data_IF_967178545126
#
_entry.id   IF_967178545126
#
_cell.length_a   1.000
_cell.length_b   1.000
_cell.length_c   1.000
_cell.angle_alpha   90.00
_cell.angle_beta   90.00
_cell.angle_gamma   90.00
#
_symmetry.space_group_name_H-M   'P 1'
#
loop_
_entity.id
_entity.type
_entity.pdbx_description
1 polymer ?
#
# COMPACT_ATOMS: atom_id res chain seq x y z
N UNK A 1 -4.52 10.77 -9.13
CA UNK A 1 -5.58 9.66 -8.68
C UNK A 1 -7.13 9.96 -9.31
N UNK A 2 -7.62 10.96 -9.05
CA UNK A 2 -8.89 10.87 -9.33
C UNK A 2 -9.25 11.09 -10.95
N UNK A 3 -7.77 11.91 -11.57
CA UNK A 3 -8.20 11.68 -13.11
C UNK A 3 -7.73 10.42 -13.16
N UNK A 4 -6.96 9.56 -13.18
CA UNK A 4 -6.98 8.32 -13.43
C UNK A 4 -7.78 7.35 -13.60
N UNK A 5 -8.34 7.02 -12.63
CA UNK A 5 -9.76 6.31 -11.93
C UNK A 5 -10.90 6.98 -13.28
N UNK A 6 -11.34 8.54 -13.17
CA UNK A 6 -12.31 8.70 -14.12
C UNK A 6 -12.46 8.53 -15.76
N UNK A 7 -10.82 8.70 -15.91
CA UNK A 7 -10.79 8.03 -17.19
C UNK A 7 -10.56 6.81 -17.58
N UNK A 8 -9.74 5.77 -17.00
CA UNK A 8 -10.08 4.76 -17.15
C UNK A 8 -11.60 4.37 -17.02
N UNK A 9 -12.50 4.46 -15.84
CA UNK A 9 -13.85 4.06 -16.09
C UNK A 9 -14.60 4.71 -17.46
N UNK A 10 -14.00 6.10 -17.49
CA UNK A 10 -15.18 6.81 -19.56
C UNK A 10 -14.34 5.70 -20.72
N UNK A 11 -12.74 5.00 -20.73
CA UNK A 11 -12.08 4.61 -21.40
C UNK A 11 -13.22 3.46 -21.74
N UNK A 12 -13.85 2.60 -20.30
CA UNK A 12 -14.71 1.66 -20.50
C UNK A 12 -16.01 1.86 -20.81
N UNK A 13 -16.69 3.00 -20.38
CA UNK A 13 -17.98 3.32 -20.94
C UNK A 13 -17.96 3.84 -22.59
N UNK A 14 -16.78 4.27 -22.96
CA UNK A 14 -16.77 4.68 -24.36
C UNK A 14 -16.99 2.91 -25.33
N UNK A 15 -16.94 2.29 -24.84
CA UNK A 15 -17.77 0.59 -25.34
C UNK A 15 -19.23 1.18 -25.61
N UNK A 16 -19.53 0.81 -24.37
CA UNK A 16 -20.89 1.18 -24.31
C UNK A 16 -21.51 2.30 -25.35
N UNK A 17 -21.05 3.31 -25.89
CA UNK A 17 -21.24 4.05 -26.59
C UNK A 17 -20.61 3.90 -28.26
N UNK A 18 -20.08 2.34 -28.54
CA UNK A 18 -19.97 2.21 -29.62
C UNK A 18 -18.06 2.90 -30.20
N UNK A 19 -17.97 3.56 -29.54
CA UNK A 19 -16.95 4.67 -30.40
C UNK A 19 -15.68 4.30 -29.61
N UNK A 20 -14.56 3.68 -30.63
CA UNK A 20 -13.33 3.49 -30.01
C UNK A 20 -12.36 4.67 -29.90
N UNK A 21 -12.44 5.62 -29.23
CA UNK A 21 -11.73 6.38 -29.01
C UNK A 21 -9.77 5.84 -28.36
N UNK A 22 -8.82 6.80 -27.79
CA UNK A 22 -7.91 6.73 -27.90
C UNK A 22 -7.69 6.04 -26.72
N UNK A 23 -8.84 6.56 -25.68
CA UNK A 23 -8.67 5.90 -24.41
C UNK A 23 -8.64 4.23 -24.07
N UNK A 24 -9.85 3.98 -25.01
CA UNK A 24 -9.87 2.42 -25.21
C UNK A 24 -8.60 1.21 -25.97
N UNK A 25 -8.21 2.36 -26.81
CA UNK A 25 -7.03 1.49 -27.62
C UNK A 25 -5.46 1.35 -25.98
N UNK A 26 -5.51 2.91 -25.81
CA UNK A 26 -4.18 2.54 -24.77
C UNK A 26 -4.88 1.29 -23.61
N UNK A 27 -5.89 1.43 -23.07
CA UNK A 27 -6.51 0.40 -22.35
C UNK A 27 -6.21 -1.12 -22.52
N UNK A 28 -6.54 -0.98 -23.89
CA UNK A 28 -6.94 -2.52 -24.18
C UNK A 28 -5.41 -2.93 -24.57
N UNK A 29 -4.04 -1.82 -24.90
CA UNK A 29 -2.76 -2.50 -25.21
C UNK A 29 -1.77 -2.97 -23.42
N UNK A 30 -2.98 -1.90 -22.50
CA UNK A 30 -2.11 -2.16 -21.70
C UNK A 30 -2.81 -3.46 -20.87
N UNK A 31 -3.91 -3.81 -21.49
CA UNK A 31 -4.81 -5.20 -21.01
C UNK A 31 -4.11 -6.49 -21.80
N UNK A 32 -3.81 -6.00 -23.16
CA UNK A 32 -3.06 -7.40 -23.78
C UNK A 32 -1.56 -7.57 -22.89
N UNK A 33 -0.82 -6.27 -22.96
CA UNK A 33 0.10 -6.68 -22.09
C UNK A 33 0.28 -7.93 -20.72
N UNK A 34 -0.89 -7.02 -19.98
CA UNK A 34 -1.02 -7.83 -18.82
C UNK A 34 -1.72 -9.30 -18.71
N UNK A 35 -2.61 -9.54 -20.46
CA UNK A 35 -2.73 -11.22 -20.74
C UNK A 35 -1.54 -12.14 -20.96
N UNK A 36 -0.58 -11.24 -21.80
CA UNK A 36 0.57 -11.81 -21.99
C UNK A 36 1.82 -12.27 -20.61
N UNK A 37 1.72 -10.97 -20.28
CA UNK A 37 2.35 -11.58 -18.83
C UNK A 37 1.60 -12.32 -17.83
N UNK A 38 0.62 -12.44 -17.57
CA UNK A 38 0.04 -13.07 -16.27
C UNK A 38 -0.36 -14.46 -17.17
N UNK A 39 0.01 -14.59 -18.40
CA UNK A 39 -0.09 -16.32 -18.55
C UNK A 39 1.52 -16.70 -18.45
N UNK A 40 2.72 -15.76 -18.06
CA UNK A 40 3.52 -16.68 -18.29
C UNK A 40 3.98 -16.57 -16.33
N UNK A 41 3.42 -15.19 -15.48
CA UNK A 41 3.82 -14.82 -14.42
C UNK A 41 2.44 -15.80 -13.29
N UNK A 42 1.08 -16.17 -14.05
CA UNK A 42 0.32 -16.38 -13.19
C UNK A 42 -0.25 -17.95 -13.61
N UNK A 43 -0.50 -18.07 -14.99
CA UNK A 43 -1.06 -19.29 -15.39
C UNK A 43 -0.08 -20.16 -15.53
N UNK A 44 1.13 -20.22 -15.56
CA UNK A 44 2.10 -21.41 -15.89
C UNK A 44 2.08 -21.93 -14.56
N UNK A 45 2.56 -21.46 -13.51
CA UNK A 45 2.74 -21.80 -12.13
C UNK A 45 1.40 -22.28 -11.60
N UNK A 46 0.18 -21.55 -11.87
CA UNK A 46 -1.04 -22.28 -11.34
C UNK A 46 -1.31 -23.47 -12.44
N UNK A 47 -1.21 -23.75 -13.25
CA UNK A 47 -1.80 -24.94 -14.53
C UNK A 47 -0.57 -25.76 -14.15
N UNK A 48 0.68 -25.81 -13.85
CA UNK A 48 1.84 -26.82 -13.54
C UNK A 48 1.46 -26.96 -12.00
N UNK A 49 0.94 -26.47 -11.18
CA UNK A 49 1.05 -27.16 -9.84
C UNK A 49 -0.38 -28.03 -9.99
N UNK A 50 -1.48 -28.07 -10.86
CA UNK A 50 -2.16 -28.90 -11.04
C UNK A 50 -1.59 -30.04 -11.59
N UNK A 51 -1.05 -30.45 -12.56
CA UNK A 51 -0.35 -31.51 -13.40
C UNK A 51 1.18 -32.15 -12.93
N UNK A 52 1.76 -30.97 -12.38
CA UNK A 52 3.12 -31.47 -11.75
C UNK A 52 3.29 -31.83 -9.95
N UNK A 53 4.02 -32.34 -9.94
CA UNK A 53 4.27 -32.78 -8.46
C UNK A 53 4.89 -31.32 -7.92
N UNK A 54 5.87 -30.41 -8.86
CA UNK A 54 6.19 -29.10 -8.77
C UNK A 54 5.71 -27.98 -9.34
N UNK A 55 5.86 -26.60 -8.77
CA UNK A 55 5.20 -25.46 -9.36
C UNK A 55 6.32 -25.07 -10.64
N UNK A 56 6.05 -24.98 -11.53
CA UNK A 56 7.18 -24.38 -12.50
C UNK A 56 6.89 -22.82 -12.47
N UNK A 57 7.86 -22.36 -12.24
CA UNK A 57 8.08 -21.29 -12.57
C UNK A 57 9.23 -20.46 -13.46
N UNK A 58 8.93 -19.78 -14.33
CA UNK A 58 9.91 -19.35 -15.29
C UNK A 58 10.99 -18.08 -14.36
N UNK A 59 10.11 -17.38 -13.94
CA UNK A 59 10.64 -16.25 -12.91
C UNK A 59 10.60 -16.62 -11.46
N UNK A 60 11.15 -16.50 -10.40
CA UNK A 60 10.87 -16.57 -9.01
C UNK A 60 9.90 -15.80 -8.54
N UNK A 61 9.05 -16.01 -8.02
CA UNK A 61 8.12 -15.26 -7.44
C UNK A 61 8.34 -15.10 -6.09
N UNK A 62 8.19 -13.63 -5.45
CA UNK A 62 7.59 -12.45 -6.31
C UNK A 62 9.19 -11.62 -7.05
N UNK A 63 10.11 -12.34 -6.30
CA UNK A 63 11.49 -11.88 -6.92
C UNK A 63 12.45 -13.06 -6.87
N UNK A 64 13.86 -12.42 -7.63
CA UNK A 64 15.29 -13.16 -7.44
C UNK A 64 15.54 -12.78 -6.64
N UNK A 65 16.44 -13.47 -5.46
CA UNK A 65 16.93 -13.02 -4.05
C UNK A 65 18.21 -12.90 -4.65
N UNK A 66 19.37 -11.72 -4.63
CA UNK A 66 20.45 -12.03 -4.91
C UNK A 66 21.63 -11.89 -3.49
N UNK A 67 20.68 -11.45 -2.44
CA UNK A 67 21.37 -11.03 -0.69
C UNK A 67 22.31 -12.06 0.11
N UNK A 68 21.90 -13.24 -0.80
CA UNK A 68 23.38 -14.39 -0.40
C UNK A 68 24.47 -14.29 -1.05
N UNK A 69 24.07 -14.04 -2.27
CA UNK A 69 25.19 -13.68 -3.16
C UNK A 69 26.33 -12.44 -3.10
N UNK A 70 25.42 -11.64 -2.29
CA UNK A 70 26.38 -10.47 -2.02
C UNK A 70 27.15 -10.43 -0.54
N UNK A 71 26.04 -10.96 0.50
CA UNK A 71 26.68 -11.14 1.84
C UNK A 71 27.77 -10.91 2.19
N UNK A 72 28.91 -11.72 1.43
CA UNK A 72 30.90 -11.25 1.87
C UNK A 72 30.78 -9.66 1.20
N UNK A 73 30.82 -8.91 0.41
CA UNK A 73 30.73 -7.50 -0.23
C UNK A 73 29.57 -6.45 0.53
N UNK A 74 28.47 -6.52 0.95
CA UNK A 74 27.96 -5.75 1.61
C UNK A 74 26.72 -6.90 2.61
N UNK A 75 27.73 -6.78 3.77
CA UNK A 75 26.72 -7.49 4.43
C UNK A 75 25.75 -7.09 5.22
N UNK A 76 24.53 -7.54 6.16
CA UNK A 76 23.47 -7.33 6.26
C UNK A 76 22.40 -6.46 5.40
N UNK A 77 22.87 -6.50 3.50
CA UNK A 77 22.42 -5.72 2.54
C UNK A 77 20.90 -6.56 2.14
N UNK A 78 19.59 -6.11 1.73
CA UNK A 78 19.35 -6.96 1.07
C UNK A 78 18.94 -6.79 -0.96
N UNK A 79 18.91 -7.39 -1.40
CA UNK A 79 18.81 -7.30 -2.99
C UNK A 79 18.29 -8.75 -3.87
N UNK A 80 17.93 -7.71 -4.63
CA UNK A 80 16.93 -8.61 -5.69
C UNK A 80 16.34 -7.81 -6.44
N UNK A 81 15.59 -8.62 -7.38
CA UNK A 81 14.74 -7.72 -8.68
C UNK A 81 13.21 -8.39 -8.18
N UNK A 82 11.99 -7.82 -8.31
CA UNK A 82 10.93 -8.13 -8.28
C UNK A 82 10.57 -8.31 -9.87
N UNK A 83 10.22 -9.34 -10.11
CA UNK A 83 9.65 -10.36 -11.25
C UNK A 83 8.21 -9.15 -11.49
N UNK A 84 7.48 -9.19 -10.85
CA UNK A 84 6.00 -8.52 -11.39
C UNK A 84 5.99 -6.92 -12.49
N UNK A 85 5.60 -7.01 -13.02
CA UNK A 85 6.23 -6.15 -14.18
C UNK A 85 5.35 -4.80 -14.06
N UNK A 86 3.90 -5.39 -12.69
CA UNK A 86 3.45 -3.61 -12.21
C UNK A 86 4.03 -3.19 -11.52
N UNK A 87 5.76 -2.98 -10.68
CA UNK A 87 6.90 -2.10 -10.26
C UNK A 87 7.21 -1.35 -11.54
N UNK A 88 7.53 -2.32 -12.64
CA UNK A 88 7.60 -1.09 -13.69
C UNK A 88 6.97 -0.20 -14.12
N UNK A 89 5.45 -0.31 -14.31
CA UNK A 89 4.66 -0.26 -14.52
C UNK A 89 3.85 1.35 -13.61
N UNK A 90 4.13 1.07 -12.58
CA UNK A 90 3.97 1.84 -11.77
C UNK A 90 5.46 3.40 -11.51
N UNK A 91 6.19 2.60 -11.99
CA UNK A 91 7.23 3.70 -12.54
C UNK A 91 6.81 4.86 -13.41
N UNK A 92 5.87 4.82 -14.44
CA UNK A 92 5.61 5.52 -15.20
C UNK A 92 4.16 6.29 -14.55
N UNK A 93 3.98 6.11 -13.44
CA UNK A 93 2.50 6.87 -12.97
C UNK A 93 3.07 7.82 -11.66
N UNK A 94 3.80 7.07 -11.12
CA UNK A 94 4.72 7.98 -9.82
C UNK A 94 5.19 9.29 -10.21
N UNK A 95 4.94 10.44 -9.30
CA UNK A 95 5.72 11.53 -10.08
C UNK A 95 7.05 11.30 -9.73
N UNK A 96 8.30 11.66 -11.15
CA UNK A 96 9.78 11.16 -11.05
C UNK A 96 10.63 11.39 -9.88
N UNK A 97 10.04 12.61 -9.31
CA UNK A 97 11.31 12.97 -8.11
C UNK A 97 10.37 12.19 -6.49
N UNK A 98 9.71 11.64 -6.49
CA UNK A 98 9.35 10.67 -5.32
C UNK A 98 9.80 9.20 -6.10
N UNK A 99 10.15 8.57 -7.25
CA UNK A 99 10.60 7.09 -7.41
C UNK A 99 12.06 7.49 -7.53
N UNK A 100 12.84 8.77 -7.61
CA UNK A 100 14.06 9.07 -7.50
C UNK A 100 14.61 9.01 -6.23
N UNK A 101 13.61 9.43 -5.26
CA UNK A 101 13.80 9.74 -3.59
C UNK A 101 14.10 8.34 -3.54
N UNK A 102 13.18 7.82 -3.64
CA UNK A 102 12.70 5.86 -3.33
C UNK A 102 13.89 5.18 -3.30
N UNK A 103 14.62 5.48 -4.69
CA UNK A 103 15.64 4.45 -5.15
C UNK A 103 16.80 4.69 -4.65
N UNK A 104 17.53 6.05 -4.60
CA UNK A 104 18.09 6.69 -4.21
C UNK A 104 18.47 6.03 -2.36
N UNK A 105 17.41 6.50 -1.60
CA UNK A 105 17.33 5.72 -0.05
C UNK A 105 17.19 4.74 0.09
N UNK A 106 16.63 4.18 -0.26
CA UNK A 106 16.70 2.84 -0.86
C UNK A 106 18.19 2.18 -1.11
N UNK A 107 18.68 2.39 -1.89
CA UNK A 107 20.39 1.87 -2.10
C UNK A 107 21.24 2.39 -0.94
N UNK A 108 20.92 3.71 -0.54
CA UNK A 108 22.08 3.92 0.61
C UNK A 108 21.81 3.58 1.99
N UNK A 109 20.37 3.24 1.96
CA UNK A 109 20.08 2.05 2.83
C UNK A 109 20.23 0.79 3.13
N UNK A 110 20.58 0.21 2.03
CA UNK A 110 21.04 -1.45 1.42
C UNK A 110 21.94 -1.30 1.85
N UNK A 111 23.07 -0.48 0.72
CA UNK A 111 24.22 -0.77 0.54
C UNK A 111 25.55 0.50 1.05
N UNK A 112 25.01 0.80 2.29
CA UNK A 112 25.66 1.97 2.62
C UNK A 112 25.16 1.91 4.29
N UNK A 113 23.86 2.29 4.58
CA UNK A 113 23.69 2.16 6.17
C UNK A 113 23.60 0.45 6.35
N UNK A 114 23.15 -0.25 6.07
CA UNK A 114 23.23 -1.55 6.69
C UNK A 114 24.62 -2.00 6.95
N UNK A 115 25.80 -2.08 6.00
CA UNK A 115 27.09 -2.54 5.83
C UNK A 115 27.72 -2.49 7.01
N UNK A 116 27.64 -0.11 7.46
CA UNK A 116 27.99 0.05 8.40
C UNK A 116 27.50 -0.35 10.04
N UNK A 117 26.36 -0.17 9.92
CA UNK A 117 25.34 -0.38 10.97
C UNK A 117 25.86 -2.05 11.36
N UNK A 118 26.08 -2.71 10.37
CA UNK A 118 26.71 -4.49 10.76
C UNK A 118 28.04 -4.14 11.55
N UNK A 119 29.07 -3.38 10.65
CA UNK A 119 30.67 -3.17 11.15
C UNK A 119 30.15 -2.58 12.65
N UNK A 120 29.74 -1.79 13.04
CA UNK A 120 29.13 -1.02 14.02
C UNK A 120 29.15 -1.81 15.40
N UNK A 121 28.65 -3.43 14.69
CA UNK A 121 27.40 -4.04 15.88
C UNK A 121 25.99 -3.82 16.06
N UNK A 122 25.59 -2.76 15.78
CA UNK A 122 24.42 -2.45 15.33
C UNK A 122 23.11 -3.40 14.85
N UNK A 123 23.62 -4.36 13.93
CA UNK A 123 23.16 -5.07 13.48
C UNK A 123 23.53 -6.99 13.62
N UNK A 124 23.11 -7.37 14.75
CA UNK A 124 23.81 -8.30 15.26
C UNK A 124 22.84 -9.50 15.33
N UNK A 125 21.80 -9.22 14.96
CA UNK A 125 21.08 -10.21 14.45
C UNK A 125 21.29 -11.09 13.26
N UNK A 126 21.64 -10.16 12.46
CA UNK A 126 21.87 -10.48 10.93
C UNK A 126 23.15 -11.78 11.18
N UNK A 127 22.69 -12.57 10.51
CA UNK A 127 23.99 -13.96 9.91
C UNK A 127 24.57 -14.06 8.61
N UNK A 128 25.37 -14.37 8.07
CA UNK A 128 25.82 -14.79 6.68
C UNK A 128 25.21 -16.11 6.54
N UNK A 129 24.51 -16.08 5.15
CA UNK A 129 23.73 -16.86 4.68
C UNK A 129 22.05 -16.52 4.75
N UNK A 130 21.38 -15.97 5.44
CA UNK A 130 20.14 -15.49 5.32
C UNK A 130 19.49 -14.42 4.33
N UNK A 131 18.68 -15.19 3.51
CA UNK A 131 18.09 -14.51 2.36
C UNK A 131 17.45 -13.09 3.16
N UNK A 132 17.00 -12.51 1.65
CA UNK A 132 15.78 -11.26 1.82
C UNK A 132 15.14 -11.25 2.82
N UNK A 133 13.98 -12.07 3.21
CA UNK A 133 13.25 -12.08 4.65
C UNK A 133 13.71 -12.47 5.71
N UNK A 134 14.60 -13.41 6.13
CA UNK A 134 15.24 -13.37 7.32
C UNK A 134 16.18 -11.55 7.63
N UNK A 135 16.79 -11.76 6.53
CA UNK A 135 17.81 -10.53 6.72
C UNK A 135 16.98 -9.21 7.07
N UNK A 136 15.65 -9.23 6.62
CA UNK A 136 14.75 -8.28 6.44
C UNK A 136 14.06 -7.88 7.78
N UNK A 137 13.84 -9.06 8.63
CA UNK A 137 12.97 -9.07 9.63
C UNK A 137 14.01 -8.78 10.71
N UNK A 138 15.17 -9.61 10.57
CA UNK A 138 16.54 -9.13 11.47
C UNK A 138 16.67 -7.56 11.34
N UNK A 139 17.12 -7.25 10.53
CA UNK A 139 17.81 -5.53 10.56
C UNK A 139 16.66 -4.61 10.74
N UNK A 140 15.27 -5.04 10.69
CA UNK A 140 13.87 -4.55 11.20
C UNK A 140 14.06 -4.40 12.50
N UNK A 141 14.13 -5.22 13.18
CA UNK A 141 14.00 -5.57 14.60
C UNK A 141 15.27 -5.03 15.29
N UNK A 142 16.64 -5.18 14.49
CA UNK A 142 17.64 -4.45 15.58
C UNK A 142 17.85 -2.72 14.95
N UNK A 143 17.21 -2.61 14.26
CA UNK A 143 17.33 -0.77 13.45
C UNK A 143 15.93 -0.48 12.68
N UNK A 144 15.79 -0.74 11.81
CA UNK A 144 14.75 0.32 11.05
C UNK A 144 13.68 0.24 11.47
N UNK A 145 12.88 -0.55 12.28
CA UNK A 145 11.71 -0.17 12.68
C UNK A 145 11.86 0.96 13.92
N UNK A 146 12.65 0.98 14.67
CA UNK A 146 12.77 2.12 15.99
C UNK A 146 13.13 3.50 14.81
N UNK A 147 14.11 3.44 13.64
CA UNK A 147 14.75 4.24 12.71
C UNK A 147 13.81 5.06 11.76
N UNK A 148 12.82 3.93 11.38
CA UNK A 148 11.48 4.31 10.74
C UNK A 148 10.24 4.63 11.22
N UNK A 149 9.97 4.65 12.39
CA UNK A 149 8.85 5.70 13.18
C UNK A 149 9.94 6.94 13.44
N UNK A 150 10.80 7.13 13.73
CA UNK A 150 11.53 8.56 13.77
C UNK A 150 11.27 9.46 12.65
N UNK A 151 11.16 8.94 11.39
CA UNK A 151 11.57 8.97 10.03
C UNK A 151 10.22 9.68 9.81
N UNK A 152 8.87 8.92 10.06
CA UNK A 152 7.70 8.75 9.16
C UNK A 152 7.21 9.62 10.54
N UNK A 153 7.51 9.92 11.75
CA UNK A 153 6.93 11.36 12.33
C UNK A 153 7.10 12.81 12.02
N UNK A 154 8.04 12.50 11.59
CA UNK A 154 9.22 13.59 10.57
C UNK A 154 7.87 14.07 9.18
N UNK A 155 7.43 13.27 8.77
CA UNK A 155 6.63 13.25 7.52
C UNK A 155 5.42 13.57 8.09
N UNK A 156 4.85 12.72 8.79
CA UNK A 156 3.50 13.32 9.85
C UNK A 156 3.48 14.74 10.28
N UNK A 157 4.39 15.51 11.07
CA UNK A 157 4.46 16.73 11.49
C UNK A 157 4.51 17.90 10.48
N UNK A 158 5.73 17.24 9.01
CA UNK A 158 5.37 18.30 7.91
C UNK A 158 4.22 18.31 7.16
N UNK A 159 3.07 17.30 7.55
CA UNK A 159 1.75 16.95 6.91
C UNK A 159 1.04 17.64 7.72
N UNK A 160 0.82 17.80 8.75
CA UNK A 160 -0.04 18.11 9.97
C UNK A 160 0.37 19.83 9.64
N UNK A 161 1.58 20.18 9.83
CA UNK A 161 2.53 21.63 9.82
C UNK A 161 1.79 22.44 8.32
N UNK A 162 1.95 21.98 6.63
CA UNK A 162 1.54 21.92 5.90
C UNK A 162 0.13 22.46 5.64
N UNK A 163 -1.04 20.88 6.30
CA UNK A 163 -2.22 21.14 6.76
C UNK A 163 -2.86 22.30 7.11
N UNK A 164 -2.22 22.76 8.39
CA UNK A 164 -2.26 23.70 9.69
C UNK A 164 -2.54 25.22 9.26
N UNK A 165 -0.91 25.70 8.20
CA UNK A 165 -0.60 26.74 7.50
C UNK A 165 -1.66 26.71 6.19
N UNK A 166 -2.44 25.57 5.63
CA UNK A 166 -3.36 25.91 4.92
C UNK A 166 -4.54 26.36 5.17
N UNK A 167 -4.93 25.70 6.78
CA UNK A 167 -6.70 26.36 7.34
C UNK A 167 -6.12 28.07 7.57
N UNK A 168 -4.96 28.19 8.10
CA UNK A 168 -4.65 29.49 8.85
C UNK A 168 -4.54 30.78 7.92
N UNK A 169 -3.84 30.41 6.47
CA UNK A 169 -3.99 30.91 5.10
C UNK A 169 -5.47 31.52 4.30
N UNK A 170 -6.15 30.07 4.80
CA UNK A 170 -7.48 30.25 4.13
C UNK A 170 -8.71 30.89 4.76
N UNK A 171 -7.95 32.39 5.18
CA UNK A 171 -8.76 33.28 5.75
C UNK A 171 -9.58 34.14 4.82
N UNK A 172 -10.62 33.38 4.33
CA UNK A 172 -11.58 33.93 3.19
C UNK A 172 -13.08 33.17 3.30
N UNK A 173 -13.33 33.15 4.86
CA UNK A 173 -15.20 32.83 4.70
C UNK A 173 -15.93 31.32 3.46
N UNK A 174 -16.79 30.95 3.67
CA UNK A 174 -17.22 29.99 3.60
C UNK A 174 -18.08 29.84 2.18
N UNK A 175 -16.49 30.41 1.23
CA UNK A 175 -17.77 30.42 -0.45
C UNK A 175 -17.21 28.76 -0.63
N UNK A 176 -16.92 28.02 0.10
CA UNK A 176 -16.88 26.52 -0.42
C UNK A 176 -17.68 25.37 -0.35
N UNK A 177 -19.04 25.85 0.55
CA UNK A 177 -20.11 25.24 1.09
C UNK A 177 -21.24 24.65 0.07
N UNK A 178 -21.07 25.42 -1.06
CA UNK A 178 -21.72 24.71 -1.83
C UNK A 178 -21.87 23.52 -3.07
N UNK A 179 -22.49 22.67 -2.58
CA UNK A 179 -21.98 21.72 -3.69
C UNK A 179 -22.14 22.09 -4.76
N UNK A 180 -20.97 21.11 -5.94
CA UNK A 180 -21.38 21.20 -7.77
C UNK A 180 -22.78 21.06 -8.30
N UNK A 181 -23.47 22.20 -8.91
CA UNK A 181 -24.95 21.67 -9.09
C UNK A 181 -25.03 20.42 -9.70
N UNK A 182 -26.22 19.56 -9.47
CA UNK A 182 -26.25 18.67 -10.47
C UNK A 182 -25.28 16.92 -9.62
N UNK A 183 -24.39 17.23 -8.60
CA UNK A 183 -23.84 16.02 -7.73
C UNK A 183 -25.35 15.51 -7.13
N UNK A 184 -26.04 16.23 -6.74
CA UNK A 184 -26.58 15.34 -5.39
C UNK A 184 -26.14 14.93 -4.08
N UNK A 185 -25.42 16.03 -3.96
CA UNK A 185 -24.92 15.80 -2.00
C UNK A 185 -25.61 16.00 -1.32
N UNK A 186 -25.69 15.24 -0.25
CA UNK A 186 -26.55 14.85 0.89
C UNK A 186 -26.33 16.32 1.79
N UNK A 187 -27.23 16.67 2.56
CA UNK A 187 -26.98 17.84 3.79
C UNK A 187 -25.47 17.56 4.63
N UNK A 188 -24.80 18.19 5.31
CA UNK A 188 -23.72 18.14 5.98
C UNK A 188 -24.35 17.64 7.74
N UNK A 189 -25.40 17.82 7.97
CA UNK A 189 -25.86 17.59 9.09
C UNK A 189 -26.25 15.59 9.16
N UNK A 190 -26.82 15.19 8.19
CA UNK A 190 -27.37 14.61 7.92
C UNK A 190 -26.15 13.49 7.75
N UNK A 191 -24.94 13.59 6.62
CA UNK A 191 -23.34 13.03 6.88
C UNK A 191 -22.93 12.94 8.01
N UNK A 192 -22.76 14.20 9.35
CA UNK A 192 -22.46 13.95 10.65
C UNK A 192 -23.25 12.80 11.05
N UNK A 193 -24.69 12.57 11.22
CA UNK A 193 -25.59 11.85 11.83
C UNK A 193 -24.97 10.67 11.35
N UNK A 194 -24.77 10.33 9.99
CA UNK A 194 -24.93 8.67 9.86
C UNK A 194 -23.06 8.31 10.33
N UNK A 195 -22.24 9.30 10.03
CA UNK A 195 -20.86 9.06 10.10
C UNK A 195 -21.00 8.84 12.29
N UNK A 196 -21.08 9.85 12.70
CA UNK A 196 -21.89 9.33 14.45
C UNK A 196 -22.00 8.26 14.27
N UNK A 197 -23.06 7.87 13.82
CA UNK A 197 -23.89 6.03 14.61
C UNK A 197 -23.41 5.48 14.06
N UNK A 198 -22.12 5.30 12.78
CA UNK A 198 -21.74 4.50 11.87
C UNK A 198 -20.56 4.07 13.10
N UNK A 199 -19.54 5.46 13.46
CA UNK A 199 -19.07 4.88 13.93
C UNK A 199 -19.08 4.54 15.62
N UNK A 200 -19.96 5.11 16.43
CA UNK A 200 -21.12 4.03 17.39
C UNK A 200 -21.27 2.84 17.22
N UNK A 201 -22.03 2.49 16.42
CA UNK A 201 -21.85 1.08 16.12
C UNK A 201 -19.90 0.21 15.83
N UNK A 202 -19.19 0.61 15.66
CA UNK A 202 -18.01 -0.06 16.11
C UNK A 202 -17.34 0.22 17.46
N UNK A 203 -17.33 1.30 17.74
CA UNK A 203 -17.17 1.56 19.26
C UNK A 203 -17.69 0.23 20.20
N UNK A 204 -19.34 0.10 20.13
CA UNK A 204 -19.83 -0.47 20.37
C UNK A 204 -19.65 -2.36 20.31
N UNK A 205 -19.66 -2.22 18.93
CA UNK A 205 -18.91 -4.10 18.28
C UNK A 205 -17.53 -4.05 18.84
N UNK A 206 -16.82 -3.14 19.46
CA UNK A 206 -15.45 -3.75 20.26
C UNK A 206 -15.94 -3.83 21.58
N UNK A 207 -16.33 -3.01 22.01
CA UNK A 207 -16.54 -2.89 23.90
C UNK A 207 -17.42 -4.63 23.69
N UNK A 208 -18.25 -5.16 22.42
CA UNK A 208 -18.70 -6.55 23.11
C UNK A 208 -17.82 -6.97 22.81
N UNK A 209 -17.02 -7.26 21.60
CA UNK A 209 -15.95 -8.16 21.33
C UNK A 209 -14.96 -8.11 22.05
N UNK A 210 -14.05 -7.35 23.09
CA UNK A 210 -13.15 -7.27 24.12
C UNK A 210 -13.90 -6.21 25.05
N UNK A 211 -14.44 -6.59 25.52
CA UNK A 211 -14.84 -6.00 27.15
C UNK A 211 -13.71 -5.13 27.66
N UNK A 212 -13.04 -5.87 27.77
CA UNK A 212 -11.39 -5.79 29.33
C UNK A 212 -10.81 -4.49 28.63
N UNK A 213 -11.42 -4.04 27.16
CA UNK A 213 -10.15 -2.79 26.43
C UNK A 213 -11.24 -1.79 27.05
N UNK A 214 -10.28 -0.19 26.68
CA UNK A 214 -11.06 0.73 27.25
C UNK A 214 -11.78 1.02 25.97
N UNK A 215 -13.55 1.52 26.46
CA UNK A 215 -14.33 1.80 25.01
C UNK A 215 -13.88 3.32 24.44
N UNK A 216 -13.57 4.04 25.50
CA UNK A 216 -12.83 5.46 25.43
C UNK A 216 -12.36 5.70 24.48
N UNK A 217 -10.98 4.33 24.16
CA UNK A 217 -9.34 4.27 23.53
C UNK A 217 -10.30 4.57 22.25
N UNK A 218 -11.17 3.57 21.76
CA UNK A 218 -12.09 3.18 20.43
C UNK A 218 -12.81 4.39 20.16
N UNK A 219 -13.22 5.17 21.37
CA UNK A 219 -13.99 6.66 20.82
C UNK A 219 -13.31 7.15 20.16
N UNK A 220 -11.99 7.55 21.02
CA UNK A 220 -11.19 8.38 20.33
C UNK A 220 -10.77 8.36 19.27
N UNK A 221 -10.37 6.97 18.77
CA UNK A 221 -9.88 6.87 17.78
C UNK A 221 -11.27 7.22 16.37
N UNK A 222 -12.01 6.76 16.68
CA UNK A 222 -13.17 6.50 16.15
C UNK A 222 -13.76 8.53 15.72
N UNK A 223 -14.01 8.57 16.77
CA UNK A 223 -14.70 10.52 16.73
C UNK A 223 -13.80 11.42 16.80
N UNK A 224 -12.60 11.42 17.17
CA UNK A 224 -10.77 12.43 16.87
C UNK A 224 -10.42 12.05 16.44
N UNK A 225 -9.44 11.15 15.99
CA UNK A 225 -8.26 10.78 15.39
C UNK A 225 -8.86 10.26 13.97
N UNK A 226 -9.68 9.52 13.27
CA UNK A 226 -10.27 9.17 12.15
C UNK A 226 -10.64 10.77 11.44
N UNK A 227 -11.53 11.51 11.66
CA UNK A 227 -11.83 13.17 10.84
C UNK A 227 -10.47 13.54 11.27
N UNK A 228 -9.65 13.60 11.88
CA UNK A 228 -8.59 14.79 11.33
C UNK A 228 -7.71 14.06 10.77
N UNK A 229 -7.23 12.56 11.30
CA UNK A 229 -6.17 12.32 10.07
C UNK A 229 -7.11 12.10 8.35
N UNK A 230 -8.13 11.78 8.81
CA UNK A 230 -8.69 11.71 7.08
C UNK A 230 -8.92 13.30 6.51
N UNK A 231 -8.93 14.55 7.38
CA UNK A 231 -8.79 15.76 6.95
C UNK A 231 -7.56 16.05 6.31
N UNK A 232 -6.48 16.10 7.42
CA UNK A 232 -5.32 16.33 6.99
C UNK A 232 -4.60 15.14 5.30
N UNK A 233 -5.39 14.07 5.37
CA UNK A 233 -4.89 13.21 4.40
C UNK A 233 -5.47 13.70 3.08
N UNK A 234 -6.75 14.44 3.25
CA UNK A 234 -7.42 15.06 1.87
C UNK A 234 -7.08 16.43 1.55
N UNK A 235 -6.31 17.06 2.33
CA UNK A 235 -5.78 18.14 2.40
C UNK A 235 -4.14 17.57 1.21
N UNK A 236 -3.59 16.72 1.92
CA UNK A 236 -2.00 15.83 1.58
C UNK A 236 -2.39 15.19 0.16
N UNK A 237 -3.48 14.46 -0.26
CA UNK A 237 -4.25 14.49 -1.45
C UNK A 237 -4.05 15.83 -2.68
N UNK A 238 -4.72 16.93 -2.25
CA UNK A 238 -4.85 18.22 -2.94
C UNK A 238 -3.97 18.54 -2.74
N UNK A 239 -2.30 18.75 -2.39
CA UNK A 239 -1.03 19.22 -2.61
C UNK A 239 0.11 18.34 -3.02
N UNK A 240 -0.22 17.72 -2.75
CA UNK A 240 0.93 16.52 -3.30
C UNK A 240 0.37 15.18 -3.90
N UNK A 241 -0.71 15.27 -4.71
CA UNK A 241 -1.07 14.54 -5.34
C UNK A 241 -1.44 12.54 -4.56
N UNK A 242 -0.95 12.98 -2.78
CA UNK A 242 -1.13 11.37 -2.19
C UNK A 242 -1.56 11.81 -0.95
N UNK A 243 -2.12 10.60 -0.20
CA UNK A 243 -2.03 10.60 1.03
C UNK A 243 -1.37 10.95 2.12
N UNK A 244 0.09 10.60 1.36
CA UNK A 244 1.37 10.29 1.97
C UNK A 244 1.57 11.10 3.24
N UNK A 245 1.76 11.04 4.34
CA UNK A 245 2.38 11.83 5.78
C UNK A 245 0.80 12.66 6.49
N UNK A 246 -0.37 11.45 5.79
CA UNK A 246 -1.32 12.24 6.99
C UNK A 246 -1.90 10.99 8.47
N UNK A 247 -1.29 10.28 8.26
CA UNK A 247 -1.05 9.31 9.26
C UNK A 247 -0.21 8.57 10.11
N UNK A 248 -0.65 9.06 11.42
CA UNK A 248 1.16 8.81 12.52
C UNK A 248 1.14 7.25 12.65
N UNK A 249 2.83 6.79 12.40
CA UNK A 249 2.87 5.72 11.87
C UNK A 249 2.93 4.82 13.84
N UNK A 250 2.48 3.67 13.61
CA UNK A 250 2.43 2.33 14.48
C UNK A 250 1.38 3.42 15.48
N UNK A 251 0.63 4.01 14.90
CA UNK A 251 -0.21 5.12 16.01
C UNK A 251 -0.88 3.97 17.30
N UNK A 252 -1.50 2.54 16.25
CA UNK A 252 -2.43 1.86 16.91
C UNK A 252 -1.82 1.05 17.92
N UNK A 253 -0.76 0.41 17.17
CA UNK A 253 0.10 -0.42 17.95
C UNK A 253 0.64 0.47 19.20
N UNK A 254 1.28 1.60 19.39
CA UNK A 254 1.99 2.50 20.72
C UNK A 254 0.58 2.76 21.34
N UNK A 255 -0.87 2.97 21.15
CA UNK A 255 -1.88 3.04 21.71
C UNK A 255 -2.15 1.61 22.52
N UNK A 256 -2.42 0.33 21.73
CA UNK A 256 -2.90 -0.89 22.59
C UNK A 256 -1.72 -1.12 23.56
N UNK A 257 -0.69 -0.67 22.89
CA UNK A 257 1.09 -1.11 23.87
C UNK A 257 0.59 -0.15 25.28
N UNK A 258 0.31 0.81 25.06
CA UNK A 258 0.63 1.89 26.46
C UNK A 258 -0.98 2.27 27.50
N UNK A 259 -1.60 1.57 26.50
CA UNK A 259 -3.70 1.32 27.50
C UNK A 259 -3.05 0.05 28.36
N UNK A 260 -2.08 -0.80 29.06
CA UNK A 260 -2.02 -1.62 29.56
C UNK A 260 -2.88 -3.07 29.53
N UNK A 261 -3.60 -2.82 28.64
CA UNK A 261 -4.36 -4.15 28.18
C UNK A 261 -3.55 -5.14 27.77
N UNK A 262 -4.38 -6.51 28.01
CA UNK A 262 -3.36 -7.96 28.36
C UNK A 262 -4.12 -9.06 27.46
N UNK A 263 -3.58 -9.31 26.59
CA UNK A 263 -4.26 -9.84 25.11
C UNK A 263 -3.91 -9.98 23.95
N UNK A 264 -4.80 -10.64 23.37
CA UNK A 264 -4.36 -11.07 21.76
C UNK A 264 -5.46 -10.14 21.36
N UNK A 265 -7.21 -10.49 21.35
CA UNK A 265 -7.97 -10.15 21.06
C UNK A 265 -8.20 -9.27 20.18
N UNK A 266 -7.73 -7.55 20.89
CA UNK A 266 -8.06 -6.16 20.39
C UNK A 266 -7.01 -6.22 19.10
N UNK A 267 -6.23 -7.10 18.75
CA UNK A 267 -5.64 -7.45 17.63
C UNK A 267 -6.15 -7.21 16.62
N UNK A 268 -7.15 -7.83 16.47
CA UNK A 268 -8.56 -8.80 15.76
C UNK A 268 -9.86 -8.03 15.55
N UNK A 269 -9.90 -7.15 16.42
CA UNK A 269 -11.16 -6.69 16.57
C UNK A 269 -10.97 -5.16 15.70
N UNK A 270 -12.52 -4.95 14.92
CA UNK A 270 -12.60 -3.81 14.13
C UNK A 270 -12.60 -2.64 14.80
N UNK A 271 -11.40 -2.07 14.83
CA UNK A 271 -11.33 -0.87 16.11
C UNK A 271 -11.60 0.35 14.28
N UNK A 272 -12.25 1.76 14.66
CA UNK A 272 -12.22 2.84 13.82
C UNK A 272 -10.91 3.00 14.07
N UNK A 273 -10.43 3.21 13.19
CA UNK A 273 -9.08 3.84 12.68
C UNK A 273 -9.43 4.03 11.19
N UNK A 274 -10.16 4.76 10.54
CA UNK A 274 -10.19 4.76 9.22
C UNK A 274 -9.63 5.97 8.39
N UNK A 275 -9.21 5.94 6.98
CA UNK A 275 -8.42 7.50 6.41
C UNK A 275 -9.66 7.50 5.12
N UNK A 276 -10.43 8.40 5.15
CA UNK A 276 -11.11 8.53 4.24
C UNK A 276 -10.84 9.24 3.55
N UNK A 277 -9.52 10.38 3.63
CA UNK A 277 -8.97 11.09 2.38
C UNK A 277 -9.39 10.72 1.23
N UNK A 278 -8.78 9.17 0.34
CA UNK A 278 -9.35 9.44 -0.67
C UNK A 278 -10.38 9.82 -1.88
N UNK A 279 -11.45 9.51 -0.59
CA UNK A 279 -13.03 9.79 -0.54
C UNK A 279 -13.29 11.37 -1.51
N UNK A 280 -12.07 12.12 -1.00
CA UNK A 280 -11.97 13.77 -1.65
C UNK A 280 -12.23 12.99 -3.68
N UNK A 281 -11.31 12.05 -3.73
CA UNK A 281 -11.06 11.64 -4.58
C UNK A 281 -12.00 11.05 -5.67
N UNK A 282 -12.90 10.89 -5.05
CA UNK A 282 -14.27 9.60 -5.37
C UNK A 282 -15.22 11.28 -5.89
N UNK A 283 -15.45 12.03 -5.16
CA UNK A 283 -16.26 13.07 -4.97
C UNK A 283 -15.59 14.05 -6.43
N UNK A 284 -14.47 14.30 -6.80
CA UNK A 284 -13.82 14.94 -7.68
C UNK A 284 -13.74 14.07 -9.05
N UNK A 285 -13.89 12.41 -8.83
CA UNK A 285 -14.48 11.43 -10.17
C UNK A 285 -15.67 11.65 -10.73
N UNK A 286 -16.88 12.07 -9.45
CA UNK A 286 -18.37 12.52 -10.12
C UNK A 286 -18.43 13.21 -10.65
N UNK A 287 -18.09 14.25 -10.18
CA UNK A 287 -17.74 15.65 -10.76
C UNK A 287 -17.41 15.76 -12.63
N UNK A 288 -15.90 14.88 -12.65
CA UNK A 288 -15.42 14.78 -14.15
C UNK A 288 -16.26 13.89 -14.69
N UNK A 289 -17.17 12.80 -14.16
CA UNK A 289 -17.74 11.63 -14.72
C UNK A 289 -19.42 11.98 -14.74
N UNK A 290 -19.06 13.36 -14.66
CA UNK A 290 -21.10 14.23 -14.36
C UNK A 290 -22.00 13.07 -13.81
N UNK A 291 -21.77 12.05 -12.56
CA UNK A 291 -22.21 10.77 -12.02
C UNK A 291 -22.84 11.54 -10.90
N UNK A 292 -24.01 11.36 -10.59
CA UNK A 292 -24.54 11.87 -9.29
C UNK A 292 -24.35 10.96 -7.90
N UNK A 293 -24.00 11.38 -6.81
CA UNK A 293 -24.24 10.74 -5.47
C UNK A 293 -24.55 9.32 -5.57
N UNK A 294 -26.22 9.47 -5.78
CA UNK A 294 -27.03 8.14 -5.60
C UNK A 294 -26.67 7.46 -6.39
N UNK A 295 -26.15 7.63 -7.52
CA UNK A 295 -25.34 6.37 -8.68
C UNK A 295 -23.71 5.61 -7.84
N UNK A 296 -23.73 6.34 -7.20
CA UNK A 296 -22.73 5.90 -6.03
C UNK A 296 -22.68 5.13 -5.34
N UNK A 297 -23.90 5.55 -4.61
CA UNK A 297 -24.63 4.99 -3.13
C UNK A 297 -25.06 3.60 -4.04
N UNK A 298 -26.00 3.44 -4.84
CA UNK A 298 -26.87 2.39 -5.54
C UNK A 298 -25.53 1.31 -6.14
N UNK A 299 -24.11 1.88 -6.65
CA UNK A 299 -22.78 0.83 -7.03
C UNK A 299 -22.35 0.41 -5.30
N UNK A 300 -22.14 1.17 -4.69
CA UNK A 300 -21.44 0.68 -3.43
C UNK A 300 -22.43 -0.88 -2.80
N UNK A 301 -24.16 -0.36 -3.02
CA UNK A 301 -24.72 -1.58 -2.52
C UNK A 301 -24.71 -2.99 -3.11
N UNK A 302 -25.06 -2.34 -4.90
CA UNK A 302 -24.84 -3.41 -5.54
C UNK A 302 -23.41 -4.33 -5.55
N UNK A 303 -22.50 -3.59 -5.23
CA UNK A 303 -21.04 -3.90 -5.12
C UNK A 303 -21.07 -4.79 -3.91
N UNK A 304 -21.28 -3.96 -2.95
CA UNK A 304 -21.50 -5.09 -1.23
C UNK A 304 -21.77 -5.86 -1.56
N UNK A 305 -23.15 -6.08 -1.99
CA UNK A 305 -24.26 -7.44 -1.59
C UNK A 305 -23.27 -8.42 -3.36
N UNK A 306 -22.75 -8.19 -4.24
CA UNK A 306 -22.03 -9.25 -5.57
C UNK A 306 -20.91 -9.67 -4.27
N UNK A 307 -20.00 -8.95 -4.02
CA UNK A 307 -18.62 -9.06 -3.33
C UNK A 307 -18.88 -9.89 -2.26
N UNK A 308 -20.08 -9.60 -1.19
CA UNK A 308 -20.12 -10.37 0.12
C UNK A 308 -20.55 -12.09 -0.51
N UNK A 309 -21.75 -12.31 -0.82
CA UNK A 309 -21.74 -13.17 -1.66
C UNK A 309 -20.57 -14.14 -2.57
N UNK A 310 -20.21 -13.71 -3.52
CA UNK A 310 -18.91 -13.76 -4.49
C UNK A 310 -17.59 -14.07 -2.93
N UNK A 311 -17.41 -13.51 -2.11
CA UNK A 311 -16.44 -13.28 -1.22
C UNK A 311 -16.53 -14.53 -0.70
N UNK A 312 -17.64 -14.88 0.02
CA UNK A 312 -17.93 -16.43 0.75
C UNK A 312 -17.65 -17.57 -0.01
N UNK A 313 -18.04 -17.60 -1.52
CA UNK A 313 -18.13 -18.75 -2.36
C UNK A 313 -15.98 -18.94 -2.41
N UNK A 314 -15.91 -17.24 -2.95
CA UNK A 314 -13.94 -18.03 -3.02
C UNK A 314 -12.98 -18.41 -2.08
N UNK A 315 -13.37 -17.68 -0.94
CA UNK A 315 -13.07 -18.04 0.65
C UNK A 315 -13.12 -19.68 0.71
N UNK A 316 -14.25 -19.88 0.78
CA UNK A 316 -14.57 -21.50 1.16
C UNK A 316 -13.77 -22.57 0.19
N UNK A 317 -13.28 -21.98 -1.20
CA UNK A 317 -12.95 -22.78 -2.46
C UNK A 317 -11.44 -22.69 -2.24
N UNK A 318 -10.94 -21.46 -2.03
CA UNK A 318 -9.10 -21.50 -1.79
C UNK A 318 -9.26 -21.81 -0.99
N UNK A 319 -9.67 -21.92 0.29
CA UNK A 319 -8.96 -22.98 1.36
C UNK A 319 -9.20 -24.36 1.15
N UNK A 320 -10.14 -24.91 0.22
CA UNK A 320 -10.10 -26.09 -0.14
C UNK A 320 -9.22 -27.03 -1.36
N UNK A 321 -8.58 -25.51 -1.56
CA UNK A 321 -7.71 -25.58 -2.77
C UNK A 321 -5.81 -26.42 -2.58
N UNK A 322 -5.77 -26.01 -1.00
CA UNK A 322 -4.08 -26.76 -0.60
C UNK A 322 -4.32 -25.35 0.66
N UNK A 323 -3.20 -26.58 0.79
CA UNK A 323 -2.69 -25.00 2.38
C UNK A 323 -2.32 -24.42 2.15
N UNK A 324 -2.47 -23.48 2.94
CA UNK A 324 -2.10 -22.14 2.23
C UNK A 324 -1.08 -21.84 3.72
N UNK A 325 0.86 -21.26 3.96
CA UNK A 325 1.61 -20.92 2.59
C UNK A 325 1.50 -22.70 1.90
N UNK A 326 2.00 -22.46 0.71
CA UNK A 326 2.47 -23.65 -0.18
C UNK A 326 3.17 -23.33 -1.46
N UNK A 327 3.61 -23.89 -2.10
CA UNK A 327 4.24 -24.21 -3.30
C UNK A 327 3.16 -23.86 -4.36
N UNK A 328 2.17 -24.61 -4.35
CA UNK A 328 0.90 -23.79 -5.10
C UNK A 328 0.38 -22.07 -4.69
N UNK A 329 0.61 -21.94 -3.92
CA UNK A 329 0.56 -20.14 -3.64
C UNK A 329 2.09 -19.29 -3.68
N UNK A 330 2.89 -19.16 -4.32
CA UNK A 330 4.54 -19.11 -4.83
C UNK A 330 4.86 -17.60 -3.78
N UNK A 331 4.08 -16.60 -3.67
CA UNK A 331 3.89 -15.43 -3.05
C UNK A 331 3.23 -15.45 -1.74
N UNK A 332 2.54 -16.14 -1.45
CA UNK A 332 2.24 -16.26 0.07
C UNK A 332 2.53 -17.75 0.73
N UNK A 333 3.84 -18.25 0.02
CA UNK A 333 4.65 -18.63 0.56
C UNK A 333 5.96 -18.62 1.01
N UNK A 334 6.23 -17.53 -0.11
CA UNK A 334 8.16 -16.56 0.32
C UNK A 334 7.22 -15.30 1.78
N UNK A 335 6.19 -14.30 1.51
CA UNK A 335 5.78 -13.56 1.86
C UNK A 335 5.00 -13.65 3.18
N UNK A 336 4.60 -14.91 3.51
CA UNK A 336 3.48 -14.93 4.57
C UNK A 336 4.57 -15.12 6.18
N UNK A 337 5.92 -15.59 5.91
CA UNK A 337 6.37 -15.57 6.91
C UNK A 337 7.18 -14.25 7.38
N UNK A 338 7.44 -13.04 6.49
CA UNK A 338 7.96 -11.95 6.96
C UNK A 338 6.70 -11.19 7.44
N UNK A 339 5.16 -11.36 6.99
CA UNK A 339 4.23 -10.61 7.17
C UNK A 339 3.42 -11.14 8.76
N UNK A 340 3.27 -12.21 8.66
CA UNK A 340 3.05 -13.17 9.93
C UNK A 340 4.12 -12.57 11.57
N UNK A 341 5.42 -13.14 10.87
CA UNK A 341 6.69 -12.08 12.27
C UNK A 341 6.84 -10.90 12.24
N UNK A 342 5.88 -10.19 11.67
CA UNK A 342 5.63 -8.61 12.12
C UNK A 342 4.39 -8.40 12.49
N UNK A 343 3.38 -9.43 12.36
CA UNK A 343 2.23 -8.94 13.11
C UNK A 343 2.21 -9.76 14.58
N UNK A 344 2.94 -10.80 14.28
CA UNK A 344 3.24 -11.49 15.91
C UNK A 344 3.78 -10.64 16.93
N UNK A 345 4.96 -9.76 16.46
CA UNK A 345 5.54 -9.11 17.27
C UNK A 345 5.26 -8.44 17.66
N UNK A 346 4.30 -7.27 17.19
CA UNK A 346 3.11 -6.37 17.48
C UNK A 346 2.04 -6.78 18.51
N UNK A 347 1.49 -8.23 18.17
CA UNK A 347 0.17 -8.93 18.67
C UNK A 347 0.85 -9.43 20.17
N UNK A 348 2.78 -9.64 20.28
CA UNK A 348 3.05 -10.39 21.60
C UNK A 348 3.23 -9.22 22.36
N UNK A 349 3.17 -7.91 21.97
CA UNK A 349 3.35 -6.62 23.31
C UNK A 349 2.23 -6.63 24.15
N UNK A 350 1.40 -7.03 23.75
CA UNK A 350 0.19 -6.96 24.58
C UNK A 350 0.33 -8.28 25.61
N UNK A 351 0.54 -9.62 25.45
CA UNK A 351 0.84 -10.42 26.03
C UNK A 351 2.01 -10.62 27.18
N UNK A 352 1.61 -11.54 27.87
CA UNK A 352 2.68 -11.82 29.47
C UNK A 352 4.31 -12.11 28.69
N UNK A 353 4.93 -10.83 29.21
CA UNK A 353 6.32 -10.88 28.78
C UNK A 353 6.31 -9.99 27.92
N UNK A 354 5.61 -9.14 27.04
CA UNK A 354 5.79 -8.81 25.84
C UNK A 354 6.29 -7.35 25.63
N UNK A 355 6.12 -6.76 26.94
CA UNK A 355 7.16 -4.99 27.18
C UNK A 355 8.29 -5.59 27.36
N UNK A 356 8.79 -6.90 27.50
CA UNK A 356 10.83 -7.33 27.39
C UNK A 356 10.46 -7.20 25.90
N UNK A 357 10.04 -8.01 25.29
CA UNK A 357 10.20 -8.53 23.89
C UNK A 357 10.27 -6.84 22.61
N UNK A 358 8.81 -5.99 23.48
CA UNK A 358 9.02 -4.53 22.56
C UNK A 358 10.09 -3.75 23.05
N UNK A 359 10.53 -3.56 24.50
CA UNK A 359 11.80 -2.85 24.64
C UNK A 359 13.28 -3.04 24.37
N UNK A 360 13.18 -4.76 23.94
CA UNK A 360 14.45 -5.07 23.07
C UNK A 360 14.27 -4.48 21.58
N UNK A 361 13.20 -4.58 20.89
CA UNK A 361 13.04 -3.92 19.54
C UNK A 361 12.98 -2.40 19.38
N UNK A 362 12.31 -1.92 20.12
CA UNK A 362 11.65 -0.29 20.24
C UNK A 362 12.82 0.69 20.79
N UNK A 363 13.84 0.65 20.12
CA UNK A 363 14.54 1.55 20.93
C UNK A 363 14.96 3.43 20.67
N UNK A 364 14.49 3.83 21.56
CA UNK A 364 14.03 5.14 21.48
C UNK A 364 15.88 5.90 20.98
N UNK A 365 16.61 5.75 21.28
CA UNK A 365 17.90 6.75 20.66
C UNK A 365 17.77 6.19 18.86
N UNK A 366 17.45 5.48 18.54
CA UNK A 366 17.20 5.07 16.89
C UNK A 366 15.64 5.87 16.09
N UNK A 367 15.04 5.63 17.44
CA UNK A 367 13.59 6.55 16.49
C UNK A 367 14.52 8.04 16.84
N UNK A 368 15.17 8.72 17.85
CA UNK A 368 15.81 9.94 17.49
C UNK A 368 16.61 10.53 16.53
N UNK A 369 17.32 9.40 16.15
CA UNK A 369 18.29 9.55 15.55
C UNK A 369 17.62 9.61 13.85
N UNK A 370 16.59 8.47 13.01
CA UNK A 370 15.26 8.44 12.64
C UNK A 370 15.15 9.91 12.36
N UNK A 371 14.26 10.43 13.55
CA UNK A 371 13.65 11.62 13.72
C UNK A 371 14.78 13.24 13.48
N UNK A 372 15.75 13.02 13.95
CA UNK A 372 17.44 14.29 13.57
C UNK A 372 17.61 13.74 11.87
N UNK A 373 17.80 12.55 11.46
CA UNK A 373 18.08 12.30 9.85
C UNK A 373 16.85 12.79 9.21
N UNK A 374 15.74 12.65 9.88
CA UNK A 374 14.19 12.97 8.77
C UNK A 374 14.65 14.50 8.22
N UNK A 375 14.46 15.21 9.87
CA UNK A 375 14.45 16.76 9.83
C UNK A 375 15.62 17.28 9.73
N UNK A 376 16.64 16.76 9.63
CA UNK A 376 17.92 17.40 8.59
C UNK A 376 18.18 17.05 7.02
N UNK A 377 17.09 15.84 6.58
CA UNK A 377 17.35 15.88 4.97
C UNK A 377 16.10 16.36 4.54
N UNK A 378 15.10 16.50 5.40
CA UNK A 378 14.08 17.35 4.78
C UNK A 378 14.74 18.99 4.95
N UNK A 379 15.73 19.49 5.91
CA UNK A 379 15.81 20.80 5.56
C UNK A 379 17.11 21.08 4.78
N UNK A 380 17.85 20.48 4.75
CA UNK A 380 18.90 20.81 3.32
C UNK A 380 18.04 20.08 2.30
N UNK A 381 17.33 19.62 1.82
CA UNK A 381 16.63 19.34 0.32
C UNK A 381 15.75 20.79 0.22
N UNK A 382 15.06 21.29 1.03
CA UNK A 382 14.24 22.44 1.47
C UNK A 382 15.06 23.71 1.02
N UNK A 383 16.54 23.85 1.79
CA UNK A 383 17.21 25.14 1.30
C UNK A 383 17.87 24.59 0.04
N UNK A 384 17.93 23.42 -0.59
CA UNK A 384 18.60 23.24 -1.99
C UNK A 384 17.90 23.67 -2.91
N UNK A 385 16.35 23.60 -2.75
CA UNK A 385 15.00 24.44 -3.26
C UNK A 385 14.97 23.04 -4.21
N UNK A 386 15.18 21.69 -3.70
CA UNK A 386 14.70 20.15 -4.16
C UNK A 386 13.32 20.40 -4.16
N UNK A 387 12.65 19.57 -5.30
CA UNK A 387 11.36 19.44 -5.01
C UNK A 387 10.49 19.31 -3.64
N UNK A 388 9.67 19.58 -3.15
CA UNK A 388 9.21 18.73 -1.65
C UNK A 388 8.71 17.54 -1.77
N UNK A 389 8.79 16.63 -3.02
CA UNK A 389 7.80 15.48 -3.70
C UNK A 389 9.58 14.59 -3.43
N UNK A 390 10.85 14.90 -3.57
CA UNK A 390 11.73 13.70 -3.23
C UNK A 390 11.77 13.64 -2.15
N UNK A 391 11.53 14.57 -1.32
CA UNK A 391 11.94 14.36 0.58
C UNK A 391 10.60 12.91 0.92
N UNK A 392 9.64 13.17 0.45
CA UNK A 392 8.68 12.07 0.60
C UNK A 392 9.12 10.56 0.35
N UNK A 393 9.54 10.65 -1.36
CA UNK A 393 9.99 9.42 -2.19
C UNK A 393 11.75 8.64 -1.23
N UNK A 394 12.41 9.69 -0.67
CA UNK A 394 13.75 9.74 0.27
C UNK A 394 12.81 9.19 1.62
N UNK A 395 11.77 9.47 2.09
CA UNK A 395 11.63 8.72 3.64
C UNK A 395 11.00 7.63 3.45
N UNK A 396 10.12 7.25 2.35
CA UNK A 396 9.59 6.02 1.69
C UNK A 396 10.92 4.82 1.55
N UNK A 397 11.47 5.84 0.56
CA UNK A 397 12.88 4.58 0.08
C UNK A 397 14.05 3.72 1.18
N UNK A 398 13.67 4.26 2.51
CA UNK A 398 14.63 3.95 3.65
C UNK A 398 13.49 2.32 4.41
N UNK A 399 12.21 2.06 3.95
CA UNK A 399 11.61 1.10 4.34
C UNK A 399 11.42 0.60 2.70
N UNK A 400 11.67 0.59 2.03
CA UNK A 400 11.41 0.07 0.48
C UNK A 400 12.65 -0.70 0.13
N UNK A 401 12.58 -2.07 -0.34
CA UNK A 401 13.36 -2.75 -0.82
C UNK A 401 13.74 -2.66 -2.02
N UNK A 402 14.93 -2.74 -2.71
CA UNK A 402 15.67 -2.31 -3.77
C UNK A 402 14.91 -3.20 -4.73
N UNK A 403 14.52 -4.46 -4.48
CA UNK A 403 13.46 -5.18 -5.43
C UNK A 403 12.45 -4.60 -6.23
N UNK A 404 11.90 -3.73 -5.48
CA UNK A 404 10.97 -2.58 -6.09
C UNK A 404 11.55 -1.32 -6.68
N UNK A 405 12.04 -1.09 -5.27
CA UNK A 405 12.55 0.36 -6.15
C UNK A 405 13.16 0.47 -7.30
N UNK A 406 14.27 -0.65 -7.70
CA UNK A 406 14.95 -0.84 -8.76
C UNK A 406 13.89 -0.86 -10.46
N UNK A 407 13.14 -1.68 -10.19
CA UNK A 407 12.27 -1.76 -11.72
C UNK A 407 11.55 -0.33 -12.28
N UNK A 408 10.98 0.43 -10.52
CA UNK A 408 10.35 1.39 -10.54
C UNK A 408 11.22 2.75 -11.31
N UNK A 409 12.04 2.35 -10.99
CA UNK A 409 12.72 3.59 -10.98
C UNK A 409 13.20 3.50 -12.62
N UNK A 410 13.69 1.87 -13.20
CA UNK A 410 13.65 1.70 -14.73
C UNK A 410 12.27 1.97 -15.19
N UNK A 411 11.21 1.91 -14.65
CA UNK A 411 10.16 2.24 -15.22
C UNK A 411 10.35 4.30 -15.49
N UNK A 412 10.22 4.60 -14.52
CA UNK A 412 10.38 6.14 -14.26
C UNK A 412 11.00 6.76 -15.27
N UNK A 413 12.17 6.12 -15.73
CA UNK A 413 13.57 6.46 -16.70
C UNK A 413 13.01 6.53 -18.10
N UNK A 414 12.59 5.11 -18.18
CA UNK A 414 12.11 4.98 -19.10
C UNK A 414 10.71 5.98 -20.06
N UNK A 415 9.65 5.96 -18.86
CA UNK A 415 8.73 7.17 -19.12
C UNK A 415 9.09 8.49 -19.25
N UNK A 416 10.01 9.19 -18.65
CA UNK A 416 10.06 10.21 -18.32
C UNK A 416 11.80 10.42 -19.81
N UNK A 417 12.08 9.72 -19.77
CA UNK A 417 13.36 9.68 -20.74
C UNK A 417 13.15 9.57 -22.37
N UNK A 418 12.21 8.63 -22.95
CA UNK A 418 12.04 8.40 -23.92
C UNK A 418 10.01 8.48 -23.84
N UNK A 419 8.98 7.75 -23.27
CA UNK A 419 8.30 7.64 -23.73
C UNK A 419 7.62 9.54 -23.92
N UNK A 420 7.62 10.25 -22.58
CA UNK A 420 7.22 11.22 -22.74
C UNK A 420 7.83 12.28 -23.57
N UNK A 421 9.00 11.97 -24.47
CA UNK A 421 9.34 12.70 -25.81
C UNK A 421 8.73 12.39 -26.96
N UNK A 422 8.75 10.92 -26.64
CA UNK A 422 7.49 10.43 -28.13
C UNK A 422 5.91 10.96 -28.27
N UNK A 423 5.65 10.61 -27.65
CA UNK A 423 4.32 10.97 -27.22
C UNK A 423 4.17 12.47 -26.96
N UNK A 424 4.79 13.17 -26.45
CA UNK A 424 3.90 14.31 -25.76
C UNK A 424 4.03 14.77 -24.04
N UNK A 425 4.47 15.46 -23.78
CA UNK A 425 4.01 15.67 -22.11
C UNK A 425 2.75 15.62 -21.79
N UNK A 426 2.12 16.01 -22.09
CA UNK A 426 0.32 15.85 -21.89
C UNK A 426 0.00 14.62 -21.86
N UNK A 427 0.02 13.94 -23.29
CA UNK A 427 -0.32 12.71 -23.69
C UNK A 427 0.28 11.64 -23.05
N UNK A 428 1.34 11.75 -22.31
CA UNK A 428 2.06 10.49 -22.04
C UNK A 428 1.78 10.49 -20.75
N UNK A 429 1.61 11.51 -19.82
CA UNK A 429 0.81 11.85 -18.54
C UNK A 429 -0.63 11.29 -18.15
N UNK A 430 -1.41 11.43 -19.74
CA UNK A 430 -2.86 10.69 -19.04
C UNK A 430 -2.77 9.63 -20.11
N UNK A 431 -1.40 8.59 -20.63
CA UNK A 431 -1.51 7.46 -21.33
C UNK A 431 -1.19 6.38 -20.17
N UNK A 432 -0.33 7.00 -19.48
CA UNK A 432 0.68 5.75 -18.45
C UNK A 432 -0.15 5.65 -17.39
N UNK A 433 -1.30 6.32 -16.90
CA UNK A 433 -2.60 5.49 -16.29
C UNK A 433 -3.34 5.00 -16.53
N UNK A 434 -3.70 5.09 -17.73
CA UNK A 434 -4.83 4.31 -17.83
C UNK A 434 -4.16 3.08 -18.86
N UNK A 435 -2.92 2.66 -19.60
CA UNK A 435 -2.11 1.62 -19.38
C UNK A 435 -1.71 0.52 -18.42
N UNK A 436 -1.96 1.49 -17.02
CA UNK A 436 -1.39 0.40 -15.83
C UNK A 436 -2.72 0.29 -15.63
N UNK A 437 -3.94 0.58 -15.76
CA UNK A 437 -5.07 0.44 -15.30
C UNK A 437 -5.67 -1.33 -16.14
N UNK A 438 -5.38 -0.84 -17.41
CA UNK A 438 -5.10 -1.57 -18.84
C UNK A 438 -4.22 -3.25 -18.05
N UNK A 439 -3.61 -3.25 -17.68
CA UNK A 439 -2.23 -4.40 -17.31
C UNK A 439 -3.11 -4.66 -16.40
N UNK A 440 -3.81 -4.19 -15.12
CA UNK A 440 -4.05 -4.53 -13.92
C UNK A 440 -5.29 -5.31 -14.22
N UNK A 441 -6.05 -5.07 -15.11
CA UNK A 441 -7.55 -6.19 -15.76
C UNK A 441 -7.12 -6.84 -16.85
N UNK A 442 -6.26 -7.04 -17.48
CA UNK A 442 -5.47 -7.93 -18.26
C UNK A 442 -4.90 -9.49 -17.24
N UNK A 443 -3.91 -8.67 -16.42
CA UNK A 443 -3.58 -9.54 -15.67
C UNK A 443 -4.78 -10.36 -14.40
N UNK A 444 -5.59 -9.21 -13.97
CA UNK A 444 -6.70 -9.84 -13.08
C UNK A 444 -7.25 -11.32 -13.94
N UNK A 445 -7.99 -10.71 -15.03
CA UNK A 445 -8.62 -11.63 -15.86
C UNK A 445 -8.04 -13.38 -16.05
N UNK A 446 -6.55 -12.95 -16.71
CA UNK A 446 -5.93 -14.28 -17.23
C UNK A 446 -6.25 -14.87 -15.76
N UNK A 447 -5.53 -14.41 -14.60
CA UNK A 447 -5.18 -14.93 -13.47
C UNK A 447 -6.62 -15.54 -12.57
N UNK A 448 -8.20 -15.09 -12.82
CA UNK A 448 -8.86 -15.58 -12.70
C UNK A 448 -9.70 -16.83 -13.35
N UNK A 449 -9.26 -16.52 -14.64
CA UNK A 449 -9.36 -18.06 -15.64
C UNK A 449 -8.63 -18.81 -15.30
N UNK A 450 -7.46 -18.56 -14.99
CA UNK A 450 -6.48 -19.84 -14.40
C UNK A 450 -6.94 -20.45 -13.26
N UNK A 451 -7.32 -19.98 -12.33
CA UNK A 451 -7.73 -20.17 -11.06
C UNK A 451 -8.87 -20.81 -11.08
N UNK A 452 -9.63 -20.12 -11.87
CA UNK A 452 -11.30 -21.10 -12.67
C UNK A 452 -10.78 -22.90 -12.69
N UNK A 453 -10.02 -22.63 -14.07
CA UNK A 453 -9.68 -23.66 -14.85
C UNK A 453 -9.26 -24.78 -13.38
N UNK A 454 -8.41 -24.24 -12.55
CA UNK A 454 -7.50 -24.91 -11.57
C UNK A 454 -8.63 -25.43 -10.38
N UNK A 455 -9.34 -24.78 -10.01
CA UNK A 455 -10.75 -25.06 -9.33
C UNK A 455 -11.17 -26.64 -9.95
N UNK A 456 -11.72 -25.92 -11.46
CA UNK A 456 -12.40 -27.05 -12.13
C UNK A 456 -11.67 -28.51 -12.25
N UNK A 457 -10.72 -28.53 -12.56
CA UNK A 457 -9.91 -29.86 -12.21
C UNK A 457 -9.69 -29.90 -10.84
N UNK A 458 -9.15 -29.70 -10.30
CA UNK A 458 -9.52 -30.23 -8.59
C UNK A 458 -10.65 -30.83 -8.60
N UNK A 459 -12.08 -30.21 -8.61
CA UNK A 459 -12.83 -30.91 -8.23
C UNK A 459 -13.50 -31.29 -8.62
N UNK A 460 -12.87 -32.20 -10.66
CA UNK A 460 -13.19 -33.36 -11.30
C UNK A 460 -12.16 -34.16 -10.77
N UNK A 461 -10.98 -34.09 -10.40
CA UNK A 461 -9.53 -35.52 -10.27
C UNK A 461 -10.01 -35.69 -8.66
N UNK A 462 -10.95 -35.22 -7.79
CA UNK A 462 -10.95 -35.53 -6.48
C UNK A 462 -11.56 -37.57 -6.50
N UNK A 463 -12.47 -37.47 -8.09
CA UNK A 463 -12.32 -39.02 -8.01
C UNK A 463 -10.39 -39.95 -8.31
N UNK A 464 -10.01 -40.09 -7.54
CA UNK A 464 -9.25 -41.47 -7.71
C UNK A 464 -8.08 -41.11 -6.71
N UNK A 465 -7.87 -40.79 -5.18
CA UNK A 465 -7.48 -41.35 -4.45
C UNK A 465 -7.75 -41.49 -3.19
#
# INVERSE_FOLDING_TARGET
MAYVQAWGATALAETSGRREGWRWRVFTTGAFIGLIWGAVYVVIPTLSSIFLTSTVQLLPIPFIDFTVKIKSILPASVLGFGTDLVHFLIGFVLPFWVVVGTFISSLIANFVANPLLYKHGILHTWKPGMTTIPTSISNSFDFWISFGIGTALVVALIGFGVAGRAILRARGGPKLLRPPPGRGDVPIPTVLLIWAASTLCFVVLVHILVPEFPWWITALFGFLYTPLGSYVGARMVGLTGTPYGASIPYLKEAVFYLSGYKGAAIWFAPIPIFDHSGQVSVFKQLELTKTTFGSLVKLTVLTLLVMLVCSFIFYSVIWKLGPIPSAAYPYAHRMWPFHATMEAMWVKSTLPGGKALIKGIIKFPYILAGFGFGSVAYLLLSLLGAPTLIVYGFIMGFNTWPHYAIPQFLGALLGRGYLRRRFGGERWSAYAPILLAGYSCGMGLIGMASISLALISKAVSQVVF
#
